data_IF_686760780323
#
_entry.id   IF_686760780323
#
_cell.length_a   1.000
_cell.length_b   1.000
_cell.length_c   1.000
_cell.angle_alpha   90.00
_cell.angle_beta   90.00
_cell.angle_gamma   90.00
#
_symmetry.space_group_name_H-M   'P 1'
#
loop_
_entity.id
_entity.type
_entity.pdbx_description
1 polymer ?
#
# COMPACT_ATOMS: atom_id res chain seq x y z
N UNK A 1 11.44 17.89 -10.79
CA UNK A 1 12.25 18.49 -10.07
C UNK A 1 13.44 17.68 -11.03
N UNK A 2 14.51 18.15 -11.84
CA UNK A 2 15.39 17.44 -12.28
C UNK A 2 17.14 16.76 -11.81
N UNK A 3 17.18 15.74 -11.60
CA UNK A 3 18.10 14.94 -10.98
C UNK A 3 18.78 14.33 -12.36
N UNK A 4 20.48 14.05 -11.76
CA UNK A 4 21.24 13.48 -13.19
C UNK A 4 20.87 11.82 -12.85
N UNK A 5 21.20 10.95 -14.10
CA UNK A 5 21.42 9.45 -13.37
C UNK A 5 22.26 9.02 -12.22
N UNK A 6 22.53 8.09 -11.86
CA UNK A 6 23.26 7.33 -10.50
C UNK A 6 24.44 7.23 -11.47
N UNK A 7 25.11 6.59 -11.03
CA UNK A 7 26.16 5.82 -11.35
C UNK A 7 26.41 4.61 -11.56
N UNK A 8 27.27 4.33 -12.47
CA UNK A 8 27.37 3.00 -13.24
C UNK A 8 28.18 1.97 -12.13
N UNK A 9 26.99 0.86 -12.20
CA UNK A 9 28.20 -0.29 -11.40
C UNK A 9 29.65 -0.18 -11.53
N UNK A 10 30.28 0.22 -13.09
CA UNK A 10 31.86 0.34 -13.64
C UNK A 10 32.16 0.87 -12.74
N UNK A 11 32.00 2.53 -12.29
CA UNK A 11 32.37 3.81 -11.68
C UNK A 11 32.01 2.86 -10.32
N UNK A 12 31.22 2.72 -9.63
CA UNK A 12 31.17 2.32 -8.10
C UNK A 12 32.12 0.93 -7.31
N UNK A 13 32.27 -0.15 -8.43
CA UNK A 13 33.55 -1.24 -8.72
C UNK A 13 34.84 -0.13 -8.27
N UNK A 14 34.72 0.49 -8.71
CA UNK A 14 36.25 1.15 -9.38
C UNK A 14 36.60 2.03 -8.17
N UNK A 15 35.55 2.93 -7.46
CA UNK A 15 35.96 3.53 -6.56
C UNK A 15 36.24 2.54 -4.96
N UNK A 16 35.61 1.30 -4.84
CA UNK A 16 35.72 0.66 -3.88
C UNK A 16 37.10 -0.15 -4.30
N UNK A 17 37.37 -0.60 -5.53
CA UNK A 17 38.97 -1.14 -5.66
C UNK A 17 39.98 -0.07 -6.01
N UNK A 18 40.17 1.12 -5.63
CA UNK A 18 41.24 2.02 -5.54
C UNK A 18 41.02 2.78 -4.15
N UNK A 19 40.52 2.31 -2.99
CA UNK A 19 40.32 2.85 -1.91
C UNK A 19 40.10 1.69 -0.83
N UNK A 20 40.71 1.91 0.26
CA UNK A 20 40.26 0.93 1.75
C UNK A 20 39.39 1.39 2.56
N UNK A 21 39.53 2.85 2.95
CA UNK A 21 38.75 3.25 4.20
C UNK A 21 38.18 4.13 3.41
N UNK A 22 36.91 5.21 4.82
CA UNK A 22 36.53 6.02 4.46
C UNK A 22 37.47 7.22 4.14
N UNK A 23 36.67 8.08 3.39
CA UNK A 23 37.84 9.21 2.37
C UNK A 23 37.76 10.40 3.45
N UNK A 24 37.18 10.49 4.95
CA UNK A 24 36.83 11.79 5.79
C UNK A 24 38.18 11.11 6.48
N UNK A 25 38.79 12.87 6.64
CA UNK A 25 39.88 13.13 7.29
C UNK A 25 40.33 12.55 8.47
N UNK A 26 40.93 11.81 8.25
CA UNK A 26 41.82 10.51 9.57
C UNK A 26 40.34 9.68 9.76
N UNK A 27 40.05 9.31 9.08
CA UNK A 27 39.04 8.47 9.62
C UNK A 27 39.41 6.94 8.92
N UNK A 28 39.45 5.92 9.83
CA UNK A 28 40.02 4.79 9.99
C UNK A 28 39.42 3.33 9.15
N UNK A 29 37.98 3.42 9.21
CA UNK A 29 36.87 2.70 8.97
C UNK A 29 36.94 2.00 8.14
N UNK A 30 37.00 0.55 7.07
CA UNK A 30 37.02 -0.01 6.11
C UNK A 30 35.78 0.39 5.23
N UNK A 31 35.93 0.09 3.90
CA UNK A 31 34.80 0.11 3.25
C UNK A 31 34.19 -1.46 3.47
N UNK A 32 34.84 -2.61 3.74
CA UNK A 32 34.00 -3.66 4.05
C UNK A 32 34.88 -4.54 5.76
N UNK A 33 33.19 -4.93 6.56
CA UNK A 33 33.78 -5.20 7.22
C UNK A 33 33.30 -6.77 7.55
N UNK A 34 33.66 -7.68 8.10
CA UNK A 34 33.12 -9.11 8.75
C UNK A 34 32.63 -8.97 10.19
N UNK A 35 31.37 -9.37 9.83
CA UNK A 35 30.39 -9.26 11.29
C UNK A 35 31.07 -11.02 11.29
N UNK A 36 31.87 -11.29 12.25
CA UNK A 36 31.53 -12.65 13.36
C UNK A 36 30.69 -13.53 13.39
N UNK A 37 29.79 -12.41 14.05
CA UNK A 37 28.27 -13.27 14.41
C UNK A 37 27.48 -14.05 13.24
N UNK A 38 27.66 -12.77 12.07
CA UNK A 38 26.28 -13.70 11.17
C UNK A 38 27.02 -14.27 10.06
N UNK A 39 28.59 -14.30 9.80
CA UNK A 39 29.75 -15.08 9.06
C UNK A 39 30.18 -13.71 7.61
N UNK A 40 29.05 -13.06 7.68
CA UNK A 40 28.94 -11.79 6.50
C UNK A 40 30.25 -10.94 6.59
N UNK A 41 30.37 -10.59 5.27
CA UNK A 41 31.26 -9.15 4.84
C UNK A 41 30.14 -8.66 4.69
N UNK A 42 29.52 -7.19 5.17
CA UNK A 42 29.23 -6.11 5.50
C UNK A 42 29.94 -4.89 4.37
N UNK A 43 29.48 -4.02 3.85
CA UNK A 43 29.32 -2.59 3.34
C UNK A 43 29.44 -1.37 4.41
N UNK A 44 30.08 -0.83 5.15
CA UNK A 44 30.15 0.15 6.10
C UNK A 44 30.35 1.18 5.28
N UNK A 45 30.08 1.10 3.96
CA UNK A 45 30.81 2.74 3.16
C UNK A 45 29.04 2.88 2.02
N UNK A 46 28.92 4.24 1.43
CA UNK A 46 28.22 5.25 1.00
C UNK A 46 28.96 5.40 -0.03
N UNK A 47 28.36 5.61 -1.13
CA UNK A 47 29.14 6.51 -2.31
C UNK A 47 28.24 7.50 -2.26
N UNK A 48 29.07 8.91 -1.95
CA UNK A 48 28.34 10.31 -1.42
C UNK A 48 28.73 10.95 -3.17
N UNK A 49 28.28 11.85 -3.51
CA UNK A 49 28.20 12.38 -4.53
C UNK A 49 29.06 14.18 -3.78
N UNK A 50 30.07 14.48 -4.59
CA UNK A 50 31.05 15.84 -3.75
C UNK A 50 30.11 17.18 -4.71
N UNK A 51 29.55 17.01 -5.61
CA UNK A 51 28.31 17.85 -6.22
C UNK A 51 27.00 17.06 -6.40
N UNK A 52 26.05 17.55 -5.44
CA UNK A 52 24.62 16.59 -5.57
C UNK A 52 24.05 16.47 -7.17
N UNK A 53 23.09 15.18 -7.31
CA UNK A 53 22.72 14.48 -8.56
C UNK A 53 21.37 15.50 -8.41
N UNK A 54 20.76 16.12 -7.67
CA UNK A 54 19.48 16.77 -7.94
C UNK A 54 19.99 18.00 -7.59
N UNK A 55 18.89 18.65 -8.37
CA UNK A 55 18.90 20.13 -8.34
C UNK A 55 18.53 20.78 -7.06
N UNK A 56 19.55 22.11 -7.33
CA UNK A 56 19.37 22.58 -5.03
C UNK A 56 19.71 21.59 -4.46
N UNK A 57 19.97 20.39 -4.34
CA UNK A 57 21.06 19.69 -3.43
C UNK A 57 22.21 20.10 -2.99
N UNK A 58 22.75 19.80 -1.93
CA UNK A 58 24.02 20.08 -1.48
C UNK A 58 24.94 20.16 -2.43
N UNK A 59 25.63 21.14 -2.49
CA UNK A 59 27.08 21.93 -3.65
C UNK A 59 26.68 21.78 -4.74
N UNK A 60 25.05 21.82 -5.08
CA UNK A 60 24.78 21.56 -6.68
C UNK A 60 25.43 22.51 -7.66
N UNK A 61 25.88 22.03 -8.69
CA UNK A 61 26.92 23.00 -9.88
C UNK A 61 25.77 22.84 -10.93
N UNK A 62 25.12 23.71 -11.04
CA UNK A 62 24.74 23.72 -12.45
C UNK A 62 25.29 23.81 -13.79
N UNK A 63 26.52 23.94 -13.65
CA UNK A 63 27.35 23.99 -15.05
C UNK A 63 27.93 22.55 -15.16
N UNK A 64 27.50 21.52 -13.96
CA UNK A 64 27.84 20.12 -14.32
C UNK A 64 26.99 19.38 -15.45
N UNK A 65 27.63 18.50 -15.98
CA UNK A 65 26.82 17.88 -17.07
C UNK A 65 26.68 16.54 -16.48
N UNK A 66 25.62 15.24 -16.84
CA UNK A 66 25.07 14.39 -16.15
C UNK A 66 26.55 13.32 -15.97
N UNK A 67 27.30 13.42 -17.23
CA UNK A 67 28.77 12.91 -17.48
C UNK A 67 29.54 13.22 -16.41
N UNK A 68 29.89 14.11 -16.42
CA UNK A 68 30.67 14.71 -14.88
C UNK A 68 30.27 14.50 -13.57
N UNK A 69 29.09 14.55 -13.25
CA UNK A 69 28.25 14.35 -12.09
C UNK A 69 28.51 12.71 -11.55
N UNK A 70 28.32 11.78 -12.29
CA UNK A 70 28.46 10.71 -12.23
C UNK A 70 30.25 9.81 -12.36
N UNK A 71 30.47 10.74 -12.85
CA UNK A 71 32.12 9.95 -13.15
C UNK A 71 32.88 10.22 -11.61
N UNK A 72 34.19 9.16 -11.48
CA UNK A 72 34.50 8.98 -10.37
C UNK A 72 35.53 10.08 -10.18
N UNK A 73 35.90 11.41 -10.57
CA UNK A 73 36.04 12.82 -10.26
C UNK A 73 35.10 13.29 -9.04
N UNK A 74 33.45 12.92 -9.47
CA UNK A 74 32.88 13.48 -8.63
C UNK A 74 32.51 12.60 -7.20
N UNK A 75 32.87 11.67 -6.99
CA UNK A 75 32.42 10.58 -6.19
C UNK A 75 33.33 10.33 -5.39
N UNK A 76 33.37 9.76 -3.88
CA UNK A 76 33.57 9.49 -2.28
C UNK A 76 33.60 8.61 -1.91
N UNK A 77 34.16 7.86 -1.22
CA UNK A 77 33.31 6.96 -0.55
C UNK A 77 33.68 6.86 1.00
N UNK A 78 32.55 6.90 1.83
CA UNK A 78 32.46 7.61 3.20
C UNK A 78 32.05 6.45 3.83
N UNK A 79 32.40 6.51 5.19
CA UNK A 79 31.41 5.45 6.24
C UNK A 79 30.15 5.94 6.34
N UNK A 80 29.23 5.15 6.91
CA UNK A 80 27.71 5.05 6.56
C UNK A 80 27.79 6.39 8.19
N UNK A 81 28.77 6.66 9.28
CA UNK A 81 28.28 8.27 9.72
C UNK A 81 28.75 9.37 8.95
N UNK A 82 30.14 9.28 8.43
CA UNK A 82 30.48 10.29 7.81
C UNK A 82 29.58 10.79 6.67
N UNK A 83 28.99 9.62 5.97
CA UNK A 83 28.23 9.89 4.93
C UNK A 83 27.03 11.15 5.16
N UNK A 84 26.43 10.52 6.78
CA UNK A 84 24.99 11.10 7.07
C UNK A 84 25.54 12.28 7.75
N UNK A 85 26.82 12.96 7.83
CA UNK A 85 27.37 14.28 8.78
C UNK A 85 27.40 15.28 7.40
N UNK A 86 27.81 14.33 5.81
CA UNK A 86 28.07 15.50 4.99
C UNK A 86 27.05 15.79 4.14
N UNK A 87 26.04 14.97 4.28
CA UNK A 87 24.61 15.11 3.72
C UNK A 87 23.22 16.11 4.51
N UNK A 88 23.77 16.29 5.78
CA UNK A 88 23.19 17.14 6.83
C UNK A 88 23.20 18.31 6.39
N UNK A 89 21.24 18.77 6.49
CA UNK A 89 20.91 19.96 5.41
C UNK A 89 21.30 21.53 6.75
N UNK A 90 22.46 21.85 5.27
CA UNK A 90 22.56 23.52 5.91
C UNK A 90 24.70 23.06 6.17
N UNK A 91 25.16 21.77 5.55
CA UNK A 91 26.85 21.18 6.01
C UNK A 91 27.27 22.03 4.76
N UNK A 92 26.90 22.40 3.83
CA UNK A 92 27.68 22.78 2.65
C UNK A 92 28.76 23.58 2.70
N UNK A 93 28.55 24.74 3.58
CA UNK A 93 29.35 26.00 4.15
C UNK A 93 30.29 25.15 4.76
N UNK A 94 30.11 24.11 5.50
CA UNK A 94 31.66 23.45 6.16
C UNK A 94 31.94 22.37 5.60
N UNK A 95 31.78 21.62 4.63
CA UNK A 95 32.18 20.48 3.71
C UNK A 95 31.90 20.85 2.24
N UNK A 96 32.54 22.26 1.93
CA UNK A 96 32.56 22.32 0.41
C UNK A 96 33.45 21.65 -0.33
N UNK A 97 32.50 21.75 -1.46
CA UNK A 97 33.13 20.66 -3.05
C UNK A 97 34.67 21.04 -2.88
N UNK A 98 35.12 21.70 -2.79
CA UNK A 98 36.60 21.90 -2.88
C UNK A 98 37.11 20.99 -1.77
N UNK A 99 37.42 20.99 -0.46
CA UNK A 99 37.21 20.23 0.62
C UNK A 99 36.92 18.87 0.37
N UNK A 100 35.92 18.50 0.28
CA UNK A 100 35.91 17.00 -0.19
C UNK A 100 36.37 16.25 -1.83
N UNK A 101 36.38 17.35 -2.56
CA UNK A 101 37.91 17.29 -3.88
C UNK A 101 39.00 16.83 -2.83
N UNK A 102 39.77 17.37 -2.29
CA UNK A 102 41.10 17.32 -1.15
C UNK A 102 40.89 15.77 -0.42
N UNK A 103 39.75 15.42 0.03
CA UNK A 103 39.22 14.28 0.55
C UNK A 103 39.44 12.61 -0.35
N UNK A 104 38.94 12.91 -1.90
CA UNK A 104 38.60 12.43 -2.83
C UNK A 104 40.33 12.11 -3.17
N UNK A 105 41.14 13.19 -3.22
CA UNK A 105 42.36 12.65 -3.49
C UNK A 105 43.54 11.99 -2.80
N UNK A 106 42.91 12.42 -1.22
CA UNK A 106 43.63 11.43 -0.41
C UNK A 106 43.21 9.69 -0.53
N UNK A 107 42.12 9.61 -0.73
CA UNK A 107 41.35 9.09 -0.28
C UNK A 107 42.37 7.80 -1.57
N UNK A 108 42.43 7.97 -2.68
CA UNK A 108 43.06 7.59 -4.03
C UNK A 108 44.69 6.95 -3.54
N UNK A 109 45.14 8.21 -2.42
CA UNK A 109 46.47 7.96 -2.51
C UNK A 109 46.23 6.49 -1.29
N UNK A 110 45.21 5.88 -1.20
CA UNK A 110 45.45 4.71 0.02
C UNK A 110 45.55 3.62 -0.82
N UNK A 111 45.71 3.57 -2.28
CA UNK A 111 45.93 2.87 -3.09
C UNK A 111 44.88 1.44 -3.50
N UNK A 112 45.34 0.18 -4.33
CA UNK A 112 44.31 -0.88 -4.75
C UNK A 112 43.79 -1.73 -3.04
N UNK A 113 42.58 -1.98 -3.83
CA UNK A 113 41.42 -3.06 -2.83
C UNK A 113 41.19 -4.19 -3.67
N UNK A 114 41.77 -4.91 -3.10
CA UNK A 114 41.75 -6.33 -3.68
C UNK A 114 40.20 -7.19 -3.30
N UNK A 115 38.92 -6.55 -4.09
CA UNK A 115 38.10 -7.10 -3.60
C UNK A 115 37.60 -8.55 -4.35
N UNK A 116 37.61 -9.56 -3.56
CA UNK A 116 36.56 -10.94 -3.59
C UNK A 116 35.08 -10.66 -4.05
N UNK A 117 34.66 -11.96 -4.68
CA UNK A 117 33.16 -12.19 -4.98
C UNK A 117 32.43 -11.39 -3.83
N UNK A 118 32.60 -11.58 -2.29
CA UNK A 118 31.28 -11.51 -1.51
C UNK A 118 31.44 -10.01 -1.38
N UNK A 119 33.16 -9.41 -1.29
CA UNK A 119 32.91 -7.98 -0.86
C UNK A 119 32.22 -7.40 -2.57
N UNK A 120 31.93 -7.52 -3.67
CA UNK A 120 30.92 -7.18 -4.32
C UNK A 120 29.38 -7.50 -4.06
N UNK A 121 29.17 -8.57 -3.71
CA UNK A 121 27.74 -8.72 -2.90
C UNK A 121 27.61 -8.02 -1.72
N UNK A 122 28.58 -7.51 -0.53
CA UNK A 122 28.51 -6.54 -0.10
C UNK A 122 28.31 -5.16 -0.35
N UNK A 123 28.52 -4.60 -1.20
CA UNK A 123 29.20 -3.85 -1.62
C UNK A 123 27.67 -3.04 -2.76
N UNK A 124 26.90 -4.25 -3.82
CA UNK A 124 25.83 -4.27 -4.16
C UNK A 124 24.61 -4.03 -3.30
N UNK A 125 24.89 -4.67 -1.91
CA UNK A 125 23.90 -4.82 -0.88
C UNK A 125 23.53 -3.29 -0.41
N UNK A 126 24.76 -2.47 -0.02
CA UNK A 126 24.98 -0.97 0.64
C UNK A 126 24.56 -0.30 -0.47
N UNK A 127 24.60 -0.45 -1.78
CA UNK A 127 24.25 0.35 -2.71
C UNK A 127 22.84 -0.03 -3.40
N UNK A 128 21.78 -0.08 -2.91
CA UNK A 128 20.50 -0.84 -3.24
C UNK A 128 19.60 0.52 -3.40
N UNK A 129 19.78 1.11 -4.31
CA UNK A 129 18.79 2.08 -5.24
C UNK A 129 18.21 1.28 -6.07
N UNK A 130 16.61 1.04 -5.45
CA UNK A 130 15.61 0.28 -6.08
C UNK A 130 15.62 0.71 -7.47
N UNK A 131 16.04 -0.14 -8.22
CA UNK A 131 15.64 0.33 -9.91
C UNK A 131 15.43 -1.01 -10.11
N UNK A 132 13.76 -1.12 -9.76
CA UNK A 132 12.31 -2.01 -9.94
C UNK A 132 11.82 -1.22 -10.89
N UNK A 133 11.18 -2.23 -11.89
CA UNK A 133 10.28 -1.51 -12.90
C UNK A 133 9.05 -1.71 -11.93
N UNK A 134 8.66 -2.05 -11.01
CA UNK A 134 7.73 -2.56 -10.24
C UNK A 134 8.46 -2.96 -8.56
N UNK A 135 7.88 -2.31 -7.60
CA UNK A 135 8.39 -2.47 -6.49
C UNK A 135 6.75 -2.62 -5.55
N UNK A 136 6.97 -3.84 -5.42
CA UNK A 136 5.42 -4.36 -4.94
C UNK A 136 5.78 -4.23 -2.97
N UNK A 137 5.30 -3.13 -2.64
CA UNK A 137 5.87 -3.00 -1.42
C UNK A 137 4.45 -3.04 -0.14
N UNK A 138 3.31 -3.88 -1.23
CA UNK A 138 1.79 -3.79 -0.31
C UNK A 138 2.22 -5.22 0.51
N UNK A 139 2.03 -5.76 1.39
CA UNK A 139 1.40 -7.00 2.36
C UNK A 139 1.04 -7.80 1.05
N UNK A 140 0.96 -9.27 1.53
CA UNK A 140 0.77 -10.55 0.82
C UNK A 140 -0.01 -10.86 1.45
N UNK A 141 -1.50 -10.98 0.66
CA UNK A 141 -2.87 -11.75 1.39
C UNK A 141 -2.71 -13.01 2.14
N UNK A 142 -3.38 -13.21 3.05
CA UNK A 142 -3.44 -14.48 3.35
C UNK A 142 -3.46 -16.09 2.32
N UNK A 143 -2.24 -16.56 2.53
CA UNK A 143 -2.23 -17.88 1.77
C UNK A 143 -2.73 -19.18 2.09
N UNK A 144 -3.90 -18.89 3.07
CA UNK A 144 -4.51 -20.21 3.69
C UNK A 144 -5.77 -20.07 3.26
N UNK A 145 -6.68 -20.65 3.58
CA UNK A 145 -8.45 -20.21 3.91
C UNK A 145 -8.45 -19.59 4.93
N UNK A 146 -9.09 -18.52 5.40
CA UNK A 146 -9.09 -17.90 6.66
C UNK A 146 -8.26 -16.95 7.14
N UNK A 147 -7.12 -16.79 6.47
CA UNK A 147 -6.26 -16.25 6.99
C UNK A 147 -6.09 -14.72 7.17
N UNK A 148 -5.87 -13.83 7.73
CA UNK A 148 -5.52 -12.58 7.42
C UNK A 148 -4.74 -12.15 6.87
N UNK A 149 -4.48 -11.08 5.38
CA UNK A 149 -3.76 -10.50 5.00
C UNK A 149 -2.59 -9.70 5.59
N UNK A 150 -1.63 -9.68 5.02
CA UNK A 150 -0.69 -8.66 5.44
C UNK A 150 -0.82 -6.87 4.91
N UNK A 151 -0.58 -6.15 6.36
CA UNK A 151 -0.83 -4.70 6.01
C UNK A 151 0.37 -4.15 5.15
N UNK A 152 0.16 -3.46 4.30
CA UNK A 152 0.96 -2.60 3.16
C UNK A 152 1.93 -1.70 3.96
N UNK A 153 3.17 -1.54 3.00
CA UNK A 153 4.29 -1.08 3.33
C UNK A 153 4.23 0.43 3.04
N UNK A 154 4.73 1.24 4.00
CA UNK A 154 4.97 3.18 3.71
C UNK A 154 6.58 2.79 3.29
N UNK A 155 6.66 4.59 2.58
CA UNK A 155 7.98 4.65 2.40
C UNK A 155 7.85 6.35 2.29
N UNK A 156 8.64 6.68 3.44
CA UNK A 156 8.96 8.19 4.36
C UNK A 156 9.56 8.39 5.11
N UNK A 157 9.40 9.82 5.67
CA UNK A 157 10.30 10.47 6.95
C UNK A 157 8.80 10.05 7.63
N UNK A 158 8.99 9.38 9.04
CA UNK A 158 8.13 9.12 10.08
C UNK A 158 6.93 8.39 9.33
N UNK A 159 7.26 7.26 8.23
CA UNK A 159 6.24 6.49 7.46
C UNK A 159 6.05 5.12 8.38
N UNK A 160 4.63 4.98 8.42
CA UNK A 160 4.46 3.56 9.34
C UNK A 160 3.59 2.68 8.46
N UNK A 161 4.01 1.62 7.92
CA UNK A 161 3.58 -0.09 7.54
C UNK A 161 2.02 -0.13 8.18
N UNK A 162 1.22 -0.69 7.73
CA UNK A 162 -0.34 -0.88 7.84
C UNK A 162 0.12 -2.18 8.84
N UNK A 163 -1.10 -2.64 9.51
CA UNK A 163 -1.20 -3.70 10.29
C UNK A 163 -1.47 -4.79 9.42
N UNK A 164 -1.38 -6.14 9.86
CA UNK A 164 -2.09 -7.13 8.96
C UNK A 164 -3.74 -7.48 9.53
N UNK A 165 -4.12 -8.06 8.67
CA UNK A 165 -5.93 -8.63 8.93
C UNK A 165 -5.55 -9.62 10.57
N UNK A 166 -6.46 -9.86 10.89
CA UNK A 166 -6.90 -11.21 11.39
C UNK A 166 -7.35 -12.31 11.08
N UNK A 167 -7.10 -13.57 11.05
CA UNK A 167 -7.22 -15.23 11.03
C UNK A 167 -9.43 -14.78 11.07
N UNK A 168 -9.66 -15.87 10.20
CA UNK A 168 -11.67 -15.83 10.45
C UNK A 168 -10.99 -17.44 11.57
N UNK A 169 -12.51 -16.95 11.89
CA UNK A 169 -12.69 -18.58 13.49
C UNK A 169 -13.14 -19.21 12.48
N UNK A 170 -12.86 -20.55 12.87
CA UNK A 170 -12.83 -22.28 12.99
C UNK A 170 -14.03 -22.55 13.51
N UNK A 171 -15.00 -22.92 13.15
CA UNK A 171 -16.36 -23.70 13.76
C UNK A 171 -16.80 -24.76 13.21
N UNK A 172 -16.52 -25.76 14.38
CA UNK A 172 -16.90 -27.19 14.26
C UNK A 172 -18.57 -27.52 14.46
N UNK A 173 -19.35 -28.01 14.38
CA UNK A 173 -20.64 -28.18 14.29
C UNK A 173 -20.41 -29.93 13.43
N UNK A 174 -20.07 -30.76 14.23
CA UNK A 174 -20.19 -32.28 14.27
C UNK A 174 -18.88 -33.29 14.77
N UNK A 175 -19.56 -34.35 14.47
CA UNK A 175 -18.33 -35.57 14.57
C UNK A 175 -17.50 -35.39 13.39
N UNK A 176 -15.64 -35.84 13.41
CA UNK A 176 -15.03 -35.92 12.24
C UNK A 176 -15.79 -37.03 11.83
N UNK A 177 -15.76 -36.97 10.29
CA UNK A 177 -16.20 -38.46 9.03
C UNK A 177 -14.51 -38.74 8.85
N UNK A 178 -14.60 -39.94 9.07
CA UNK A 178 -13.24 -40.95 8.62
C UNK A 178 -12.16 -40.14 7.12
N UNK A 179 -10.92 -39.45 7.45
CA UNK A 179 -10.40 -39.10 6.62
C UNK A 179 -10.30 -39.58 5.10
N UNK A 180 -10.82 -40.64 4.95
CA UNK A 180 -10.96 -41.50 3.35
C UNK A 180 -12.02 -41.03 2.47
N UNK A 181 -13.56 -40.37 3.80
CA UNK A 181 -14.49 -39.66 2.93
C UNK A 181 -14.41 -38.61 2.21
N UNK A 182 -13.09 -38.05 2.70
CA UNK A 182 -12.99 -36.64 1.69
C UNK A 182 -12.73 -36.56 0.05
N UNK A 183 -12.83 -36.17 -0.29
CA UNK A 183 -12.28 -36.19 -1.58
C UNK A 183 -11.05 -35.03 -1.63
N UNK A 184 -10.22 -35.70 -2.46
CA UNK A 184 -8.35 -34.84 -2.20
C UNK A 184 -8.67 -33.51 -3.30
N UNK A 185 -8.59 -32.22 -2.56
CA UNK A 185 -8.35 -31.17 -3.26
C UNK A 185 -7.20 -31.62 -3.97
N UNK A 186 -7.84 -31.37 -5.34
CA UNK A 186 -6.75 -31.25 -6.26
C UNK A 186 -6.61 -30.05 -6.78
N UNK A 187 -5.08 -29.83 -7.68
CA UNK A 187 -4.13 -28.90 -8.19
C UNK A 187 -5.19 -27.94 -9.06
N UNK A 188 -6.33 -28.31 -9.92
CA UNK A 188 -7.02 -28.13 -10.86
C UNK A 188 -8.19 -26.74 -10.44
N UNK A 189 -8.30 -26.88 -9.24
CA UNK A 189 -8.87 -25.39 -8.68
C UNK A 189 -8.52 -24.17 -9.01
N UNK A 190 -7.63 -23.83 -8.57
CA UNK A 190 -6.91 -22.69 -9.04
C UNK A 190 -6.19 -22.17 -10.06
N UNK A 191 -6.54 -21.55 -10.72
CA UNK A 191 -6.07 -21.21 -12.34
C UNK A 191 -4.72 -20.63 -12.45
N UNK A 192 -4.47 -19.55 -11.18
CA UNK A 192 -3.36 -19.19 -11.69
C UNK A 192 -2.78 -18.73 -10.12
N UNK A 193 -1.60 -18.34 -10.09
CA UNK A 193 -0.73 -17.86 -8.45
C UNK A 193 -1.51 -16.44 -8.42
N UNK A 194 -2.12 -15.85 -8.17
CA UNK A 194 -2.80 -14.88 -7.98
C UNK A 194 -4.16 -14.83 -7.69
N UNK A 195 -4.85 -16.20 -7.24
CA UNK A 195 -5.96 -16.59 -7.12
C UNK A 195 -5.88 -16.79 -5.50
N UNK A 196 -6.06 -15.73 -4.58
CA UNK A 196 -6.34 -15.65 -3.15
C UNK A 196 -7.29 -16.64 -2.55
N UNK A 197 -6.99 -17.44 -1.82
CA UNK A 197 -7.55 -18.95 -1.05
C UNK A 197 -9.18 -18.55 -0.72
N UNK A 198 -9.67 -19.23 -0.92
CA UNK A 198 -10.99 -18.86 0.05
C UNK A 198 -11.19 -18.63 1.01
N UNK A 199 -12.15 -17.36 1.62
CA UNK A 199 -11.84 -16.45 2.82
C UNK A 199 -11.08 -16.05 3.17
N UNK A 200 -9.68 -16.19 1.97
CA UNK A 200 -8.34 -15.70 2.78
C UNK A 200 -8.61 -13.94 2.86
N UNK A 201 -7.76 -13.13 3.64
CA UNK A 201 -8.06 -11.89 4.13
C UNK A 201 -7.29 -10.78 2.82
N UNK A 202 -7.08 -9.73 2.12
CA UNK A 202 -6.51 -8.82 0.90
C UNK A 202 -5.58 -8.23 1.91
N UNK A 203 -4.50 -7.67 0.80
CA UNK A 203 -3.35 -7.32 1.06
C UNK A 203 -3.81 -5.52 1.55
N UNK A 204 -3.24 -5.28 2.06
CA UNK A 204 -3.41 -3.41 2.91
C UNK A 204 -1.95 -2.74 1.26
N UNK A 205 -3.03 -1.92 0.94
CA UNK A 205 -2.11 -1.18 -0.18
C UNK A 205 -1.04 0.09 0.00
N UNK A 206 0.16 0.21 -0.52
CA UNK A 206 1.30 0.77 -0.01
C UNK A 206 1.07 2.07 -0.26
N UNK A 207 1.52 2.60 0.63
CA UNK A 207 1.87 4.40 0.68
C UNK A 207 3.11 4.87 0.39
N UNK A 208 2.91 6.04 0.27
CA UNK A 208 4.83 6.86 -0.68
C UNK A 208 4.24 8.82 0.35
N UNK A 209 4.95 8.98 0.87
CA UNK A 209 4.95 10.62 1.30
C UNK A 209 5.10 10.20 2.84
N UNK A 210 5.85 11.41 3.36
CA UNK A 210 6.09 12.26 4.78
C UNK A 210 4.99 11.77 5.67
N UNK A 211 5.29 10.58 6.57
CA UNK A 211 4.33 10.26 7.78
C UNK A 211 3.29 9.20 6.65
N UNK A 212 3.49 9.17 5.65
CA UNK A 212 2.85 8.47 4.91
C UNK A 212 2.02 6.70 5.96
N UNK A 213 0.94 6.76 6.04
CA UNK A 213 0.29 5.39 6.67
C UNK A 213 -0.05 4.11 5.32
N UNK A 214 0.80 3.15 5.53
CA UNK A 214 0.55 1.81 4.46
C UNK A 214 -1.02 0.91 5.27
N UNK A 215 -2.02 0.89 3.86
CA UNK A 215 -3.18 0.54 4.41
C UNK A 215 -2.89 -1.37 5.31
N UNK A 216 -3.94 -1.28 5.68
CA UNK A 216 -4.51 -2.38 6.64
C UNK A 216 -4.51 -3.80 5.77
N UNK A 217 -4.29 -4.98 6.67
CA UNK A 217 -4.93 -5.81 5.45
C UNK A 217 -5.99 -6.39 6.28
N UNK A 218 -6.35 -7.45 5.30
CA UNK A 218 -8.09 -7.95 5.41
C UNK A 218 -7.87 -8.70 6.51
N UNK A 219 -8.84 -9.07 7.20
CA UNK A 219 -9.69 -10.32 7.83
C UNK A 219 -9.53 -11.90 6.91
N UNK A 220 -9.20 -12.91 7.77
CA UNK A 220 -9.79 -13.58 6.79
C UNK A 220 -11.42 -14.16 7.36
N UNK A 221 -12.16 -14.74 6.53
CA UNK A 221 -13.59 -15.84 7.18
C UNK A 221 -13.50 -16.15 7.38
N UNK A 222 -14.90 -17.02 8.31
CA UNK A 222 -14.45 -17.60 8.92
C UNK A 222 -14.85 -19.18 8.00
N UNK A 223 -14.04 -20.58 9.19
CA UNK A 223 -14.32 -21.40 8.23
C UNK A 223 -15.44 -22.54 9.02
N UNK A 224 -16.18 -22.75 8.37
CA UNK A 224 -16.98 -23.98 9.40
C UNK A 224 -16.95 -25.27 8.87
N UNK A 225 -16.71 -26.30 9.06
CA UNK A 225 -16.74 -27.70 9.43
C UNK A 225 -18.26 -28.48 9.67
N UNK A 226 -18.81 -28.81 8.82
CA UNK A 226 -20.42 -29.19 9.45
C UNK A 226 -20.78 -30.66 8.77
N UNK A 227 -21.62 -31.27 9.23
CA UNK A 227 -22.41 -32.65 8.80
C UNK A 227 -23.49 -32.57 9.01
N UNK A 228 -24.64 -32.78 8.05
CA UNK A 228 -26.07 -32.73 8.30
C UNK A 228 -26.52 -33.70 7.14
N UNK A 229 -27.89 -33.81 7.71
CA UNK A 229 -28.79 -34.07 6.78
C UNK A 229 -29.87 -33.39 5.28
N UNK A 230 -29.19 -33.63 4.28
CA UNK A 230 -30.25 -33.02 3.32
C UNK A 230 -31.41 -32.96 2.96
N UNK A 231 -32.04 -32.65 2.67
CA UNK A 231 -33.62 -33.07 2.06
C UNK A 231 -33.33 -33.51 1.04
N UNK A 232 -34.39 -34.61 0.43
CA UNK A 232 -34.38 -35.05 -0.59
C UNK A 232 -34.34 -33.38 -1.95
N UNK A 233 -33.17 -33.84 -2.90
CA UNK A 233 -33.18 -32.63 -3.81
C UNK A 233 -31.56 -32.78 -4.21
N UNK A 234 -31.57 -32.03 -5.62
CA UNK A 234 -29.97 -31.70 -5.92
C UNK A 234 -29.67 -29.96 -5.47
N UNK A 235 -28.53 -29.72 -4.95
CA UNK A 235 -27.89 -28.88 -3.93
C UNK A 235 -26.38 -28.90 -4.96
N UNK A 236 -26.28 -27.43 -4.74
CA UNK A 236 -25.21 -26.68 -5.28
C UNK A 236 -24.45 -26.18 -3.91
N UNK A 237 -22.98 -26.28 -3.88
CA UNK A 237 -22.13 -25.74 -2.71
C UNK A 237 -21.66 -24.91 -3.03
N UNK A 238 -21.78 -23.09 -3.03
CA UNK A 238 -21.38 -22.29 -3.48
C UNK A 238 -20.02 -21.72 -2.36
N UNK A 239 -18.76 -21.75 -2.76
CA UNK A 239 -17.92 -21.43 -1.49
C UNK A 239 -17.74 -19.86 -2.06
N UNK A 240 -17.50 -19.49 -0.78
CA UNK A 240 -17.55 -17.53 -1.08
C UNK A 240 -15.71 -17.58 -0.98
N UNK A 241 -15.81 -16.44 -2.03
CA UNK A 241 -14.32 -15.70 -2.36
C UNK A 241 -13.74 -14.49 -1.70
N UNK A 242 -12.46 -14.74 -1.04
CA UNK A 242 -12.07 -14.32 -1.13
C UNK A 242 -12.24 -12.41 -1.03
N UNK A 243 -11.74 -11.48 -0.49
CA UNK A 243 -12.08 -10.09 -1.03
C UNK A 243 -10.71 -9.96 -2.06
N UNK A 244 -11.62 -9.12 -3.05
CA UNK A 244 -9.85 -8.90 -3.72
C UNK A 244 -9.56 -7.37 -3.97
N UNK A 245 -10.47 -6.19 -3.92
CA UNK A 245 -10.12 -4.94 -3.99
C UNK A 245 -10.64 -3.94 -2.42
N UNK A 246 -9.97 -3.04 -2.23
CA UNK A 246 -10.20 -2.36 -0.77
C UNK A 246 -11.55 -2.38 -0.49
N UNK A 247 -11.84 -2.37 0.46
CA UNK A 247 -13.20 -2.59 1.28
C UNK A 247 -14.29 -3.38 0.61
N UNK A 248 -13.54 -4.45 -0.20
CA UNK A 248 -14.89 -5.70 -0.33
C UNK A 248 -14.91 -6.69 0.62
N UNK A 249 -16.22 -6.97 0.80
CA UNK A 249 -16.74 -8.06 1.76
C UNK A 249 -16.23 -9.43 0.55
N UNK A 250 -15.88 -10.31 1.25
CA UNK A 250 -15.69 -11.74 0.97
C UNK A 250 -16.77 -12.55 1.10
N UNK A 251 -17.17 -12.90 -0.11
CA UNK A 251 -18.07 -13.76 -0.59
C UNK A 251 -18.54 -14.83 0.84
N UNK A 252 -19.72 -15.32 1.04
CA UNK A 252 -20.39 -15.80 2.36
C UNK A 252 -20.31 -17.54 1.28
N UNK A 253 -19.65 -18.12 2.04
CA UNK A 253 -19.78 -19.88 1.94
C UNK A 253 -21.42 -19.80 2.23
N UNK A 254 -22.32 -20.98 1.56
CA UNK A 254 -23.31 -21.42 1.69
C UNK A 254 -24.10 -22.93 0.65
N UNK A 255 -24.81 -23.06 0.69
CA UNK A 255 -25.59 -24.61 0.20
C UNK A 255 -26.75 -23.94 -0.38
N UNK A 256 -26.99 -23.65 -2.42
CA UNK A 256 -28.32 -23.51 -2.41
C UNK A 256 -29.32 -24.96 -2.99
N UNK A 257 -30.49 -25.14 -2.97
CA UNK A 257 -31.58 -26.48 -3.99
C UNK A 257 -31.42 -25.74 -5.02
N UNK A 258 -31.02 -26.92 -5.90
CA UNK A 258 -30.99 -26.12 -7.51
C UNK A 258 -32.74 -26.72 -8.09
N UNK A 259 -33.38 -25.57 -8.31
CA UNK A 259 -34.62 -25.47 -9.10
C UNK A 259 -35.55 -24.88 -8.43
N UNK A 260 -35.29 -24.09 -7.61
CA UNK A 260 -36.55 -23.69 -6.83
C UNK A 260 -35.85 -21.66 -6.45
N UNK A 261 -35.05 -21.77 -6.72
CA UNK A 261 -33.80 -20.63 -6.07
C UNK A 261 -33.37 -20.22 -4.89
N UNK A 262 -34.09 -21.15 -4.47
CA UNK A 262 -34.68 -20.91 -2.46
C UNK A 262 -33.16 -21.31 -2.13
N UNK A 263 -32.72 -19.71 -1.29
CA UNK A 263 -31.40 -19.96 -0.70
C UNK A 263 -31.79 -20.87 0.66
N UNK A 264 -31.23 -22.14 0.86
CA UNK A 264 -31.86 -22.84 1.82
C UNK A 264 -29.99 -22.81 3.08
N UNK A 265 -30.41 -21.75 4.25
CA UNK A 265 -29.35 -21.51 4.99
C UNK A 265 -29.39 -22.62 5.80
N UNK A 266 -28.63 -24.01 5.98
CA UNK A 266 -29.08 -24.82 6.37
C UNK A 266 -28.61 -25.53 7.98
N UNK A 267 -27.69 -24.10 8.44
CA UNK A 267 -27.48 -24.12 9.61
C UNK A 267 -26.44 -22.88 10.20
N UNK A 268 -26.92 -22.66 11.29
CA UNK A 268 -27.11 -21.26 11.47
C UNK A 268 -26.02 -20.49 11.45
N UNK A 269 -25.40 -19.33 11.36
CA UNK A 269 -24.58 -17.83 10.98
C UNK A 269 -24.01 -18.43 9.84
N UNK A 270 -24.21 -17.67 8.72
CA UNK A 270 -23.43 -17.88 7.66
C UNK A 270 -21.68 -17.86 7.61
N UNK A 271 -21.26 -18.45 7.05
CA UNK A 271 -19.50 -18.39 7.27
C UNK A 271 -19.39 -17.18 6.07
N UNK A 272 -19.15 -16.08 6.87
CA UNK A 272 -19.06 -14.55 6.69
C UNK A 272 -17.39 -14.53 6.01
N UNK A 273 -17.67 -13.95 4.18
CA UNK A 273 -16.00 -13.41 4.20
C UNK A 273 -15.44 -12.56 4.73
N UNK A 274 -14.48 -12.81 5.27
CA UNK A 274 -13.81 -11.99 5.90
C UNK A 274 -13.38 -10.17 4.92
N UNK A 275 -13.57 -9.22 5.40
CA UNK A 275 -13.61 -7.68 5.25
C UNK A 275 -12.06 -7.60 4.97
N UNK A 276 -12.00 -6.79 3.38
CA UNK A 276 -10.68 -6.75 2.85
C UNK A 276 -10.16 -5.57 3.71
N UNK A 277 -9.02 -5.25 4.31
CA UNK A 277 -8.66 -4.02 4.67
C UNK A 277 -9.80 -2.85 5.79
N UNK A 278 -9.91 -4.00 6.69
CA UNK A 278 -11.15 -3.79 8.09
C UNK A 278 -11.33 -1.82 7.80
N UNK A 279 -11.64 -1.76 7.51
CA UNK A 279 -12.38 -0.39 7.18
C UNK A 279 -12.88 0.45 8.96
N UNK A 280 -11.76 1.02 9.49
CA UNK A 280 -12.03 1.44 10.78
C UNK A 280 -11.29 2.85 10.79
N UNK A 281 -11.80 3.71 11.54
CA UNK A 281 -10.75 4.67 11.91
C UNK A 281 -9.63 4.19 12.63
N UNK A 282 -8.03 4.85 12.90
CA UNK A 282 -7.55 5.38 13.22
C UNK A 282 -7.25 5.50 14.72
N UNK A 283 -7.14 5.22 16.27
CA UNK A 283 -7.38 5.17 17.26
C UNK A 283 -7.63 6.83 17.64
N UNK A 284 -6.48 7.80 16.70
CA UNK A 284 -6.54 9.41 17.10
C UNK A 284 -7.76 10.19 16.11
N UNK A 285 -8.86 9.27 14.96
CA UNK A 285 -9.69 9.43 14.29
C UNK A 285 -11.44 8.93 14.44
N UNK A 286 -12.07 10.10 15.08
CA UNK A 286 -13.38 9.30 15.59
C UNK A 286 -14.37 9.57 14.64
N UNK A 287 -15.43 8.60 14.54
CA UNK A 287 -17.15 8.82 13.69
C UNK A 287 -17.47 9.81 13.92
N UNK A 288 -17.82 10.61 12.99
CA UNK A 288 -18.97 11.58 12.85
C UNK A 288 -20.44 11.21 13.86
N UNK A 289 -20.23 11.84 14.86
CA UNK A 289 -21.77 11.92 15.51
C UNK A 289 -22.81 13.02 15.26
N UNK A 290 -23.86 12.72 15.84
CA UNK A 290 -25.25 14.10 15.56
C UNK A 290 -24.33 15.64 16.34
N UNK A 291 -23.52 15.61 16.84
CA UNK A 291 -22.75 16.99 17.90
C UNK A 291 -22.24 17.73 16.54
N UNK A 292 -21.52 16.91 16.08
CA UNK A 292 -21.04 17.37 14.69
C UNK A 292 -21.68 18.01 13.79
N UNK A 293 -22.73 17.70 13.61
CA UNK A 293 -23.89 18.06 12.02
C UNK A 293 -24.56 19.30 12.72
N UNK A 294 -24.74 19.58 14.13
CA UNK A 294 -25.22 20.35 14.79
C UNK A 294 -24.38 21.63 15.03
N UNK A 295 -23.00 21.23 14.96
CA UNK A 295 -22.13 22.46 14.94
C UNK A 295 -21.71 22.70 13.54
N UNK A 296 -22.20 22.49 12.30
CA UNK A 296 -22.20 22.33 10.98
C UNK A 296 -21.69 21.82 10.19
N UNK A 297 -21.17 20.59 10.31
CA UNK A 297 -20.35 19.78 9.78
C UNK A 297 -21.43 19.44 8.27
N UNK A 298 -20.92 19.12 7.29
CA UNK A 298 -21.59 18.41 6.18
C UNK A 298 -21.08 17.64 5.24
N UNK A 299 -21.50 16.77 4.78
CA UNK A 299 -20.96 15.95 3.07
C UNK A 299 -21.85 17.04 2.15
N UNK A 300 -21.56 17.76 1.14
CA UNK A 300 -22.03 18.28 0.58
C UNK A 300 -22.24 17.74 -0.75
N UNK A 301 -20.67 17.02 -0.88
CA UNK A 301 -21.12 16.52 -2.25
C UNK A 301 -20.27 15.02 -2.22
N UNK A 302 -20.89 14.23 -3.16
CA UNK A 302 -20.34 12.87 -3.22
C UNK A 302 -20.61 12.68 -4.60
N UNK A 303 -19.31 12.59 -5.87
CA UNK A 303 -19.53 12.45 -6.88
C UNK A 303 -18.45 11.62 -7.55
N UNK A 304 -18.91 10.44 -8.34
CA UNK A 304 -18.05 9.96 -9.50
C UNK A 304 -16.95 10.71 -10.36
N UNK A 305 -15.67 10.49 -9.75
CA UNK A 305 -14.83 10.85 -11.32
C UNK A 305 -14.14 9.99 -11.90
N UNK A 306 -13.27 10.15 -13.08
CA UNK A 306 -12.50 9.99 -13.79
C UNK A 306 -10.96 10.42 -13.86
N UNK A 307 -10.62 10.22 -12.83
CA UNK A 307 -8.96 10.67 -12.62
C UNK A 307 -9.65 11.97 -11.95
N UNK A 308 -8.91 12.47 -10.65
CA UNK A 308 -8.57 13.55 -10.14
C UNK A 308 -6.71 13.89 -9.95
N UNK A 309 -6.77 14.59 -10.79
CA UNK A 309 -4.98 15.23 -10.28
C UNK A 309 -5.06 16.76 -9.91
N UNK A 310 -4.40 17.25 -8.85
CA UNK A 310 -3.92 18.58 -8.19
C UNK A 310 -3.30 19.10 -9.10
N UNK A 311 -3.53 20.31 -10.07
CA UNK A 311 -3.00 21.32 -11.14
C UNK A 311 -2.76 22.39 -10.02
N UNK A 312 -1.80 23.39 -9.70
CA UNK A 312 -1.69 24.65 -8.94
C UNK A 312 -2.38 24.75 -7.77
N UNK A 313 -2.22 23.02 -7.31
CA UNK A 313 -2.94 23.42 -5.26
C UNK A 313 -4.67 23.43 -5.79
N UNK A 314 -5.07 23.34 -7.00
CA UNK A 314 -6.34 23.35 -7.24
C UNK A 314 -6.74 21.64 -7.46
N UNK A 315 -7.83 21.30 -7.86
CA UNK A 315 -8.12 19.72 -7.80
C UNK A 315 -8.50 19.51 -9.15
N UNK A 316 -8.03 19.54 -10.22
CA UNK A 316 -8.63 18.95 -11.80
C UNK A 316 -8.88 18.24 -11.70
N UNK A 317 -10.38 17.61 -12.08
CA UNK A 317 -10.96 16.47 -12.39
C UNK A 317 -11.32 16.10 -13.74
N UNK A 318 -10.98 15.46 -13.93
CA UNK A 318 -11.54 15.14 -15.63
C UNK A 318 -12.57 15.30 -16.09
N UNK A 319 -13.77 14.29 -15.64
CA UNK A 319 -15.41 14.39 -15.72
C UNK A 319 -15.94 13.55 -14.43
N UNK A 320 -16.81 14.60 -14.00
CA UNK A 320 -17.29 14.53 -12.99
C UNK A 320 -18.87 14.05 -12.80
N UNK A 321 -19.42 12.76 -12.65
CA UNK A 321 -20.95 12.41 -12.26
C UNK A 321 -21.06 11.83 -13.94
N UNK A 322 -20.73 10.32 -13.61
CA UNK A 322 -21.22 8.60 -14.14
C UNK A 322 -23.22 8.53 -13.37
N UNK A 323 -23.74 8.93 -14.10
CA UNK A 323 -25.60 8.48 -14.09
C UNK A 323 -24.96 6.93 -14.20
N UNK A 324 -24.33 6.54 -15.39
CA UNK A 324 -24.35 4.55 -15.71
C UNK A 324 -22.76 4.92 -15.80
N UNK A 325 -22.42 3.46 -15.65
CA UNK A 325 -21.21 2.43 -16.46
C UNK A 325 -21.71 1.41 -17.17
N UNK A 326 -20.44 1.47 -18.46
CA UNK A 326 -21.04 0.64 -19.34
C UNK A 326 -19.22 -0.73 -19.45
N UNK A 327 -20.79 -2.03 -19.11
CA UNK A 327 -19.70 -3.23 -18.97
C UNK A 327 -19.84 -4.19 -20.33
N UNK A 328 -18.63 -4.80 -20.81
CA UNK A 328 -19.24 -5.70 -22.05
C UNK A 328 -18.90 -6.86 -21.25
N UNK A 329 -17.96 -7.46 -20.40
CA UNK A 329 -18.33 -8.18 -19.88
C UNK A 329 -18.80 -9.00 -18.07
N UNK A 330 -19.46 -9.75 -17.88
CA UNK A 330 -19.70 -10.31 -16.20
C UNK A 330 -19.09 -11.61 -16.14
N UNK A 331 -18.42 -11.50 -14.95
CA UNK A 331 -18.05 -10.49 -13.83
C UNK A 331 -17.05 -9.80 -14.15
N UNK A 332 -17.25 -8.78 -13.52
CA UNK A 332 -16.28 -7.24 -13.84
C UNK A 332 -16.03 -6.76 -12.42
N UNK A 333 -14.52 -6.55 -12.23
CA UNK A 333 -14.59 -5.93 -10.78
C UNK A 333 -13.96 -4.46 -11.16
N UNK A 334 -15.46 -3.92 -10.54
CA UNK A 334 -15.40 -2.78 -10.55
C UNK A 334 -14.64 -1.98 -9.16
N UNK A 335 -13.51 -0.66 -9.59
CA UNK A 335 -13.37 0.31 -8.82
C UNK A 335 -14.06 1.48 -9.39
N UNK A 336 -14.00 1.94 -8.28
CA UNK A 336 -14.96 3.50 -8.22
C UNK A 336 -14.31 4.30 -7.63
N UNK A 337 -13.93 5.54 -8.61
CA UNK A 337 -13.00 6.78 -7.68
C UNK A 337 -14.41 7.94 -7.36
N UNK A 338 -14.14 8.24 -6.17
CA UNK A 338 -15.20 9.07 -5.64
C UNK A 338 -14.32 10.61 -4.89
N UNK A 339 -15.27 12.15 -5.17
CA UNK A 339 -14.68 12.52 -4.42
C UNK A 339 -15.49 13.16 -3.70
N UNK A 340 -15.66 13.51 -2.22
CA UNK A 340 -16.35 14.34 -1.31
C UNK A 340 -16.12 15.73 -1.03
N UNK A 341 -16.91 16.71 -1.26
CA UNK A 341 -16.77 17.84 -0.33
C UNK A 341 -17.37 17.85 0.66
N UNK A 342 -16.82 18.28 2.17
CA UNK A 342 -17.06 18.65 3.12
C UNK A 342 -17.06 19.99 3.20
N UNK A 343 -17.78 20.78 4.38
CA UNK A 343 -17.48 21.77 4.47
C UNK A 343 -17.98 21.72 6.15
N UNK A 344 -17.76 23.08 7.04
CA UNK A 344 -17.31 23.07 8.31
C UNK A 344 -17.88 24.74 8.93
N UNK A 345 -18.77 24.94 9.97
CA UNK A 345 -18.93 26.23 10.59
C UNK A 345 -17.57 26.45 11.11
N UNK A 346 -16.86 25.31 12.09
CA UNK A 346 -15.92 25.66 13.30
C UNK A 346 -15.29 24.13 12.47
N UNK A 347 -13.46 24.35 13.63
CA UNK A 347 -12.46 23.34 13.10
C UNK A 347 -13.02 22.48 14.37
N UNK A 348 -12.91 21.35 14.65
CA UNK A 348 -12.85 20.22 15.35
C UNK A 348 -11.26 20.22 15.61
N UNK A 349 -11.38 20.02 17.61
CA UNK A 349 -10.18 19.73 18.33
C UNK A 349 -9.51 18.27 17.95
N UNK A 350 -10.42 17.28 17.45
CA UNK A 350 -9.42 15.96 17.10
C UNK A 350 -10.33 15.96 15.40
N UNK A 351 -9.54 14.66 14.89
CA UNK A 351 -10.29 14.05 13.32
C UNK A 351 -11.15 13.41 13.11
N UNK A 352 -11.98 13.79 12.67
CA UNK A 352 -13.30 12.92 12.51
C UNK A 352 -13.24 12.08 10.89
N UNK A 353 -14.28 11.02 10.76
CA UNK A 353 -13.81 10.65 9.93
C UNK A 353 -15.27 9.75 9.52
N UNK A 354 -15.97 8.94 8.00
CA UNK A 354 -17.09 9.13 7.89
C UNK A 354 -16.70 7.50 6.99
N UNK A 355 -17.47 6.60 7.34
CA UNK A 355 -17.61 5.76 6.33
C UNK A 355 -18.64 5.65 4.66
N UNK A 356 -17.74 5.33 3.94
CA UNK A 356 -18.25 5.01 2.62
C UNK A 356 -18.82 3.39 1.73
N UNK A 357 -19.71 3.66 1.31
CA UNK A 357 -20.00 2.35 1.44
C UNK A 357 -20.82 1.72 -0.09
N UNK A 358 -20.36 0.86 -0.88
CA UNK A 358 -21.05 0.96 -2.18
C UNK A 358 -21.87 -0.09 -1.91
N UNK A 359 -23.11 -0.05 -2.24
CA UNK A 359 -24.33 -0.76 -1.89
C UNK A 359 -25.17 -1.31 -3.03
N UNK A 360 -25.53 -2.58 -3.30
CA UNK A 360 -26.67 -2.87 -4.67
C UNK A 360 -27.67 -3.74 -4.01
N UNK A 361 -28.95 -3.70 -4.59
CA UNK A 361 -29.99 -4.57 -3.97
C UNK A 361 -30.03 -4.29 -2.53
N UNK A 362 -29.95 -2.72 -1.83
CA UNK A 362 -30.29 -2.56 -0.30
C UNK A 362 -28.65 -3.51 0.42
N UNK A 363 -28.17 -4.32 -0.22
CA UNK A 363 -26.84 -4.95 0.80
C UNK A 363 -25.43 -3.99 0.14
N UNK A 364 -25.26 -3.87 1.37
CA UNK A 364 -23.66 -3.40 1.04
C UNK A 364 -22.91 -4.57 0.57
N UNK A 365 -21.64 -4.31 -0.53
CA UNK A 365 -20.98 -4.93 -1.24
C UNK A 365 -19.82 -4.39 -0.66
N UNK A 366 -19.40 -3.35 -0.23
CA UNK A 366 -18.25 -2.36 -0.21
C UNK A 366 -17.90 -1.53 0.68
N UNK A 367 -17.20 -1.54 2.27
CA UNK A 367 -17.03 -0.18 2.64
C UNK A 367 -15.75 0.24 3.13
N UNK A 368 -15.16 1.27 2.84
CA UNK A 368 -14.14 1.90 3.34
C UNK A 368 -14.39 3.39 4.76
N UNK A 369 -13.07 3.02 5.10
CA UNK A 369 -12.75 4.54 6.11
C UNK A 369 -11.91 5.85 5.57
N UNK A 370 -13.06 6.78 5.73
CA UNK A 370 -12.72 7.99 5.02
C UNK A 370 -12.49 8.91 6.36
N UNK A 371 -11.20 9.07 5.93
CA UNK A 371 -10.73 10.30 7.22
C UNK A 371 -10.81 12.03 6.46
N UNK A 372 -11.85 12.28 7.50
CA UNK A 372 -11.96 13.85 6.81
C UNK A 372 -11.09 15.14 7.01
N UNK A 373 -10.15 15.45 5.91
CA UNK A 373 -9.00 16.76 5.97
C UNK A 373 -9.18 17.34 6.88
N UNK A 374 -8.50 18.08 7.61
CA UNK A 374 -8.80 19.24 8.07
C UNK A 374 -8.42 20.67 7.18
N UNK A 375 -9.45 21.47 7.16
CA UNK A 375 -9.20 22.82 6.65
C UNK A 375 -8.40 23.48 6.94
N UNK A 376 -7.43 23.76 5.93
CA UNK A 376 -6.12 24.70 6.51
C UNK A 376 -6.64 26.10 6.53
N UNK A 377 -6.06 26.70 7.39
CA UNK A 377 -6.00 28.76 7.17
C UNK A 377 -7.40 29.12 7.57
N UNK A 378 -8.06 30.06 6.92
CA UNK A 378 -9.31 30.51 6.89
C UNK A 378 -10.41 29.75 6.16
N UNK A 379 -10.20 28.74 5.60
CA UNK A 379 -10.97 27.90 4.71
C UNK A 379 -11.92 26.88 5.49
N UNK A 380 -13.36 26.99 5.06
CA UNK A 380 -14.47 26.08 5.70
C UNK A 380 -14.92 25.14 4.96
N UNK A 381 -14.20 24.78 4.00
CA UNK A 381 -14.58 23.71 3.06
C UNK A 381 -13.25 23.02 2.52
N UNK A 382 -13.02 21.63 2.38
CA UNK A 382 -11.86 20.98 1.97
C UNK A 382 -12.20 19.31 1.22
N UNK A 383 -12.63 18.88 0.17
CA UNK A 383 -12.70 17.50 0.00
C UNK A 383 -11.17 16.66 -0.11
N UNK A 384 -11.93 15.41 -0.26
CA UNK A 384 -11.06 14.07 -0.58
C UNK A 384 -11.14 13.40 -1.53
N UNK A 385 -10.70 12.95 -2.53
CA UNK A 385 -10.75 11.75 -2.98
C UNK A 385 -10.47 10.47 -2.58
N UNK A 386 -11.27 9.48 -2.94
CA UNK A 386 -10.79 7.92 -2.87
C UNK A 386 -11.58 7.05 -3.27
N UNK A 387 -11.18 5.48 -3.10
CA UNK A 387 -11.29 4.69 -4.41
C UNK A 387 -12.24 3.46 -3.49
N UNK A 388 -12.99 2.67 -4.15
CA UNK A 388 -13.71 2.24 -3.57
C UNK A 388 -14.13 1.03 -4.50
N UNK A 389 -13.97 -0.40 -4.24
CA UNK A 389 -13.63 -1.63 -5.03
C UNK A 389 -15.32 -2.66 -4.94
N UNK A 390 -15.91 -3.01 -5.93
CA UNK A 390 -16.75 -4.23 -5.73
C UNK A 390 -16.99 -5.23 -6.81
N UNK A 391 -16.90 -6.65 -7.14
CA UNK A 391 -16.97 -7.69 -8.05
C UNK A 391 -18.79 -6.92 -8.29
N UNK A 392 -18.85 -7.24 -9.46
CA UNK A 392 -19.93 -6.90 -10.05
C UNK A 392 -20.54 -8.32 -11.15
N UNK A 393 -21.62 -8.46 -10.93
CA UNK A 393 -21.91 -9.98 -11.35
C UNK A 393 -23.07 -9.87 -12.23
N UNK A 394 -23.34 -8.38 -12.76
CA UNK A 394 -24.43 -8.02 -13.58
C UNK A 394 -25.15 -7.24 -13.50
N UNK A 395 -25.82 -6.54 -14.90
CA UNK A 395 -26.14 -5.30 -14.78
C UNK A 395 -27.48 -5.15 -13.53
N UNK A 396 -27.13 -3.18 -13.34
CA UNK A 396 -27.95 -3.07 -11.71
C UNK A 396 -27.80 -1.63 -11.51
N UNK A 397 -28.49 -1.33 -10.41
CA UNK A 397 -28.62 0.00 -9.74
C UNK A 397 -27.97 -0.10 -8.44
N UNK A 398 -26.73 1.34 -8.41
CA UNK A 398 -25.85 0.81 -7.51
C UNK A 398 -25.99 2.02 -6.60
N UNK A 399 -25.64 2.36 -5.59
CA UNK A 399 -25.33 3.53 -4.94
C UNK A 399 -23.97 3.84 -3.85
N UNK A 400 -23.97 4.87 -4.23
CA UNK A 400 -22.51 4.97 -2.98
C UNK A 400 -23.19 6.04 -1.98
N UNK A 401 -22.51 5.54 -0.50
CA UNK A 401 -23.29 6.09 0.93
C UNK A 401 -22.82 6.51 1.21
N UNK A 402 -22.10 7.42 1.86
CA UNK A 402 -21.57 8.48 3.06
C UNK A 402 -22.29 8.15 4.06
N UNK A 403 -21.84 7.95 5.19
CA UNK A 403 -22.71 7.17 6.38
C UNK A 403 -21.73 7.21 7.49
N UNK A 404 -21.70 7.42 8.86
CA UNK A 404 -21.23 7.47 10.45
C UNK A 404 -22.24 7.24 11.28
N UNK A 405 -22.04 6.16 11.80
CA UNK A 405 -22.67 5.31 12.90
C UNK A 405 -23.99 5.16 12.81
N UNK A 406 -24.35 4.78 11.78
CA UNK A 406 -26.24 4.71 11.62
C UNK A 406 -26.61 6.49 10.81
N UNK A 407 -26.02 7.60 10.97
CA UNK A 407 -26.30 8.86 10.41
C UNK A 407 -25.84 8.28 8.56
N UNK A 408 -27.38 8.87 8.32
CA UNK A 408 -26.96 8.89 6.63
C UNK A 408 -26.30 10.64 5.97
N UNK A 409 -24.95 10.71 5.58
CA UNK A 409 -24.29 12.16 5.62
C UNK A 409 -24.39 12.29 4.64
N UNK A 410 -24.84 12.05 3.59
CA UNK A 410 -24.47 11.58 1.36
C UNK A 410 -24.94 10.47 0.57
N UNK A 411 -25.66 10.61 -0.27
CA UNK A 411 -25.64 9.44 -1.07
C UNK A 411 -25.90 10.47 -2.76
N UNK A 412 -25.22 8.57 -3.41
CA UNK A 412 -25.73 9.10 -4.99
C UNK A 412 -25.76 8.02 -5.59
N UNK A 413 -26.48 7.69 -6.41
CA UNK A 413 -27.02 6.84 -7.35
C UNK A 413 -26.27 6.73 -8.86
N UNK A 414 -25.52 5.49 -9.27
CA UNK A 414 -25.44 4.83 -10.83
C UNK A 414 -25.89 3.45 -11.25
N UNK A 415 -25.60 3.08 -12.24
CA UNK A 415 -26.45 2.44 -12.66
C UNK A 415 -25.23 1.28 -13.51
N UNK A 416 -24.91 0.03 -13.25
CA UNK A 416 -23.93 -0.29 -14.19
C UNK A 416 -24.79 -1.09 -15.25
N UNK A 417 -24.71 -1.14 -16.18
CA UNK A 417 -25.38 -1.71 -17.97
C UNK A 417 -24.46 -2.84 -18.67
N UNK A 418 -24.83 -3.59 -18.96
CA UNK A 418 -24.03 -4.50 -19.36
C UNK A 418 -24.28 -3.79 -21.15
N UNK A 419 -23.57 -3.78 -22.17
CA UNK A 419 -22.90 -3.23 -23.84
C UNK A 419 -22.72 -4.35 -24.43
#
# INVERSE_FOLDING_TARGET
>A
MTSHAPPTAATVYRLYGSSQHCGFPKCIERHIEFDDRTGKKISNSQVCHICARSENGARWDSSQTEAENRDDSNLILLCRKHHAWVDEPGADDIYTAQEMRRWKEAQELQGDNLLGPDDLIAIQSSNIEIIAENVNLGGIGGMAPGAGGGGGGAIGTNARGGAGGNGGSVFKNGILVDPSALERWDREFFGNLFDIPYGAGGAGEGALGESAVGGRGGDGGDIHFVEGSLPAGSFQIVVGRGSRLPGEFGQPTYIERLGEGEKVYLFGDLALGGMSGDSYFTDDVMAVQAEHLDSGFSVNCLALHDGAEIDRGLPTVNRIGWSWIDIRNFPFDLVVNAIALFSFKEQFEKQVGIFVSLVHDNFEKARIAVEVPQPEGSSLSVFCSFSIGAQVQGPGTWRLVAHSDGILLNQMWFHVRGV
#
